data_IF_988230156063
#
_entry.id   IF_988230156063
#
_cell.length_a   1.000
_cell.length_b   1.000
_cell.length_c   1.000
_cell.angle_alpha   90.00
_cell.angle_beta   90.00
_cell.angle_gamma   90.00
#
_symmetry.space_group_name_H-M   'P 1'
#
loop_
_entity.id
_entity.type
_entity.pdbx_description
1 polymer ?
#
# COMPACT_ATOMS: atom_id res chain seq x y z
N UNK A 1 -42.92 -6.01 82.87
CA UNK A 1 -40.90 -5.51 82.63
C UNK A 1 -40.40 -5.86 81.64
N UNK A 2 -40.26 -5.04 80.62
CA UNK A 2 -39.06 -4.08 80.56
C UNK A 2 -37.54 -4.55 80.79
N UNK A 3 -36.74 -4.55 79.53
CA UNK A 3 -36.38 -3.28 78.92
C UNK A 3 -35.45 -3.59 77.81
N UNK A 4 -35.74 -3.20 76.44
CA UNK A 4 -34.49 -2.36 75.80
C UNK A 4 -33.14 -3.33 75.23
N UNK A 5 -32.43 -3.34 74.11
CA UNK A 5 -32.24 -2.34 73.46
C UNK A 5 -31.34 -3.64 72.11
N UNK A 6 -31.40 -2.99 71.05
CA UNK A 6 -31.22 -1.73 69.97
C UNK A 6 -31.16 -2.13 68.38
N UNK A 7 -31.65 -1.31 67.74
CA UNK A 7 -31.72 -1.59 66.39
C UNK A 7 -30.04 -1.27 65.97
N UNK A 8 -29.35 -2.00 65.33
CA UNK A 8 -28.78 -1.64 64.46
C UNK A 8 -28.67 -1.75 62.88
N UNK A 9 -28.82 -0.35 62.17
CA UNK A 9 -29.12 -0.47 60.67
C UNK A 9 -27.41 -0.46 60.40
N UNK A 10 -27.02 -1.30 59.74
CA UNK A 10 -25.38 -1.68 58.91
C UNK A 10 -25.90 -1.76 57.20
N UNK A 11 -26.45 -0.67 56.93
CA UNK A 11 -25.83 -0.17 55.66
C UNK A 11 -25.33 -1.15 54.71
N UNK A 12 -25.72 -0.95 53.74
CA UNK A 12 -24.85 -1.53 51.96
C UNK A 12 -23.94 -1.01 51.65
N UNK A 13 -23.04 -1.28 52.02
CA UNK A 13 -21.43 -1.02 51.75
C UNK A 13 -20.69 -2.57 51.68
N UNK A 14 -21.52 -3.70 51.64
CA UNK A 14 -20.38 -4.98 51.45
C UNK A 14 -20.59 -5.26 50.23
N UNK A 15 -21.44 -5.40 49.27
CA UNK A 15 -21.72 -6.01 48.12
C UNK A 15 -20.34 -5.97 46.94
N UNK A 16 -19.83 -4.93 46.86
CA UNK A 16 -18.75 -4.50 46.21
C UNK A 16 -17.52 -5.32 46.93
N UNK A 17 -17.36 -5.42 47.72
CA UNK A 17 -16.09 -7.00 48.33
C UNK A 17 -16.53 -8.13 48.40
N UNK A 18 -17.87 -8.40 48.03
CA UNK A 18 -18.60 -10.27 47.93
C UNK A 18 -17.97 -10.42 46.62
N UNK A 19 -16.58 -10.92 46.23
CA UNK A 19 -16.38 -11.03 45.28
C UNK A 19 -17.01 -12.06 43.95
N UNK A 20 -17.76 -11.88 43.03
CA UNK A 20 -18.84 -12.39 42.41
C UNK A 20 -18.53 -13.97 41.64
N UNK A 21 -19.38 -14.50 42.63
CA UNK A 21 -19.33 -15.93 42.52
C UNK A 21 -18.50 -16.29 41.05
N UNK A 22 -17.53 -16.97 40.88
CA UNK A 22 -17.36 -17.15 39.82
C UNK A 22 -17.90 -18.31 38.92
N UNK A 23 -18.37 -17.98 37.95
CA UNK A 23 -19.88 -18.76 36.87
C UNK A 23 -18.70 -19.22 36.28
N UNK A 24 -18.08 -20.24 36.11
CA UNK A 24 -18.16 -20.63 35.09
C UNK A 24 -18.89 -20.84 33.82
N UNK A 25 -18.38 -20.41 32.52
CA UNK A 25 -18.76 -19.87 31.03
C UNK A 25 -19.67 -21.45 30.84
N UNK A 26 -20.27 -21.49 30.18
CA UNK A 26 -21.20 -22.52 29.47
C UNK A 26 -19.95 -23.51 28.14
N UNK A 27 -19.36 -22.51 27.73
CA UNK A 27 -17.96 -23.07 27.13
C UNK A 27 -16.83 -23.11 27.55
N UNK A 28 -16.61 -23.15 28.72
CA UNK A 28 -15.60 -23.88 29.33
C UNK A 28 -14.91 -25.10 29.32
N UNK A 29 -13.68 -24.97 28.50
CA UNK A 29 -13.00 -26.89 28.33
C UNK A 29 -12.18 -27.27 29.66
N UNK A 30 -12.65 -28.55 29.77
CA UNK A 30 -12.43 -29.33 30.71
C UNK A 30 -11.19 -29.33 30.13
N UNK A 31 -9.89 -28.99 30.97
CA UNK A 31 -9.01 -29.38 31.17
C UNK A 31 -8.49 -30.56 31.85
N UNK A 32 -7.73 -30.96 31.79
CA UNK A 32 -6.93 -32.07 32.80
C UNK A 32 -6.32 -31.52 33.74
N UNK A 33 -5.77 -32.22 34.96
CA UNK A 33 -5.64 -31.53 36.21
C UNK A 33 -4.18 -31.33 36.02
N UNK A 34 -3.14 -31.72 34.81
CA UNK A 34 -1.74 -31.70 34.79
C UNK A 34 -1.88 -30.35 33.50
N UNK A 35 -2.92 -29.65 33.24
CA UNK A 35 -2.95 -28.88 32.21
C UNK A 35 -3.23 -27.58 33.34
N UNK A 36 -4.57 -27.49 34.47
CA UNK A 36 -4.47 -26.51 35.16
C UNK A 36 -3.59 -26.11 36.01
N UNK A 37 -2.79 -27.42 36.42
CA UNK A 37 -1.33 -26.86 37.17
C UNK A 37 -0.04 -26.19 36.27
N UNK A 38 -0.42 -25.72 34.82
CA UNK A 38 0.53 -25.30 34.30
C UNK A 38 0.34 -24.06 34.94
N UNK A 39 1.47 -23.26 35.38
CA UNK A 39 1.96 -21.99 35.67
C UNK A 39 2.43 -20.65 34.41
N UNK A 40 1.28 -20.37 33.91
CA UNK A 40 0.82 -19.75 32.63
C UNK A 40 1.35 -18.15 33.43
N UNK A 41 2.88 -17.92 32.98
CA UNK A 41 3.28 -16.38 33.48
C UNK A 41 2.38 -15.43 32.53
N UNK A 42 1.77 -15.10 32.66
CA UNK A 42 1.10 -13.68 32.32
C UNK A 42 1.91 -12.45 31.98
N UNK A 43 2.38 -12.00 31.08
CA UNK A 43 3.59 -10.67 30.85
C UNK A 43 2.47 -9.72 29.99
N UNK A 44 2.07 -8.77 31.08
CA UNK A 44 1.85 -7.47 30.33
C UNK A 44 2.61 -7.09 28.93
N UNK A 45 2.58 -6.99 27.95
CA UNK A 45 3.17 -6.44 26.94
C UNK A 45 2.36 -5.35 26.19
N UNK A 46 3.36 -4.61 25.32
CA UNK A 46 2.45 -3.11 25.07
C UNK A 46 2.15 -3.40 23.61
N UNK A 47 2.17 -4.06 23.08
CA UNK A 47 1.99 -4.81 21.81
C UNK A 47 0.74 -4.45 21.31
N UNK A 48 0.18 -3.73 20.36
CA UNK A 48 -0.84 -3.30 19.98
C UNK A 48 -1.14 -4.41 18.75
N UNK A 49 -2.23 -4.87 19.47
CA UNK A 49 -2.90 -5.74 18.52
C UNK A 49 -3.35 -5.77 17.08
N UNK A 50 -3.62 -4.61 16.81
CA UNK A 50 -4.10 -4.23 15.32
C UNK A 50 -2.12 -4.20 14.50
N UNK A 51 -1.42 -3.82 15.26
CA UNK A 51 -0.31 -3.56 14.53
C UNK A 51 0.35 -4.63 13.78
N UNK A 52 0.23 -4.42 12.15
CA UNK A 52 1.25 -5.78 11.13
C UNK A 52 2.86 -6.30 11.76
N UNK A 53 2.67 -7.50 11.96
CA UNK A 53 3.78 -7.96 12.30
C UNK A 53 5.21 -7.79 11.57
N UNK A 54 5.32 -7.64 10.35
CA UNK A 54 6.53 -7.94 9.53
C UNK A 54 5.92 -6.96 7.70
N UNK A 55 5.73 -5.84 8.03
CA UNK A 55 6.21 -4.72 6.98
C UNK A 55 7.44 -4.44 6.59
N UNK A 56 7.44 -4.54 5.54
CA UNK A 56 8.58 -4.67 4.47
C UNK A 56 8.75 -3.78 3.09
N UNK A 57 9.83 -2.59 3.50
CA UNK A 57 10.05 -1.96 2.23
C UNK A 57 11.25 -2.10 1.34
N UNK A 58 10.96 -1.73 -0.27
CA UNK A 58 11.81 -1.78 -0.82
C UNK A 58 12.88 -0.77 -1.08
N UNK A 59 14.18 -1.34 -0.69
CA UNK A 59 15.10 -0.08 -1.10
C UNK A 59 15.77 -0.35 -2.14
N UNK A 60 15.76 1.01 -2.95
CA UNK A 60 16.34 1.51 -4.44
C UNK A 60 17.86 1.35 -3.77
N UNK A 61 18.38 1.65 -3.26
CA UNK A 61 20.05 1.25 -2.82
C UNK A 61 20.45 0.31 -2.85
N UNK A 62 19.65 -0.87 -2.58
CA UNK A 62 20.02 -2.05 -2.48
C UNK A 62 19.46 -3.08 -3.32
N UNK A 63 18.42 -2.82 -3.85
CA UNK A 63 17.42 -3.36 -5.46
C UNK A 63 16.70 -4.66 -4.09
N UNK A 64 16.88 -4.21 -2.90
CA UNK A 64 16.37 -5.69 -2.01
C UNK A 64 15.08 -5.15 -1.38
N UNK A 65 14.26 -5.66 -0.71
CA UNK A 65 13.10 -5.82 0.14
C UNK A 65 13.56 -6.10 1.72
N UNK A 66 13.67 -5.33 2.47
CA UNK A 66 14.20 -4.92 4.02
C UNK A 66 12.79 -4.99 4.91
N UNK A 67 12.76 -5.68 5.99
CA UNK A 67 11.98 -5.87 6.98
C UNK A 67 11.95 -4.47 8.03
N UNK A 68 11.50 -3.57 8.41
CA UNK A 68 10.51 -2.35 8.92
C UNK A 68 10.02 -3.16 10.33
N UNK A 69 10.95 -2.32 11.18
CA UNK A 69 10.03 -2.42 12.60
C UNK A 69 8.54 -1.73 12.97
N UNK A 70 7.90 -2.23 13.20
CA UNK A 70 6.41 -1.57 13.19
C UNK A 70 6.14 -0.85 14.92
N UNK A 71 5.98 0.24 14.75
CA UNK A 71 5.43 1.17 15.80
C UNK A 71 3.93 0.56 16.64
N UNK A 72 3.90 0.84 17.46
CA UNK A 72 2.55 0.01 18.52
C UNK A 72 1.94 1.19 18.91
N UNK A 73 2.34 2.28 18.83
CA UNK A 73 1.51 3.61 18.74
C UNK A 73 0.21 3.43 18.33
N UNK A 74 -0.82 3.68 18.72
CA UNK A 74 -2.10 4.05 18.19
C UNK A 74 -2.09 5.43 18.16
N UNK A 75 -2.53 5.61 16.80
CA UNK A 75 -2.94 7.55 16.74
C UNK A 75 -4.65 7.28 16.50
N UNK A 76 -5.30 7.72 17.30
CA UNK A 76 -6.88 7.86 16.54
C UNK A 76 -6.53 9.54 15.86
N UNK A 77 -6.36 10.29 16.25
CA UNK A 77 -6.43 11.97 15.63
C UNK A 77 -4.87 12.48 15.54
N UNK A 78 -5.33 13.20 14.32
CA UNK A 78 -3.68 13.99 14.13
C UNK A 78 -3.90 15.26 13.25
N UNK A 79 -3.75 16.53 14.31
CA UNK A 79 -3.79 17.99 13.65
C UNK A 79 -2.80 18.37 13.02
N UNK A 80 -2.24 18.87 11.76
CA UNK A 80 -1.25 19.74 11.83
C UNK A 80 -1.60 20.99 11.54
N UNK A 81 -0.88 21.70 12.88
CA UNK A 81 -0.93 23.51 12.71
C UNK A 81 -0.31 24.36 11.64
N UNK A 82 -0.71 25.32 11.26
CA UNK A 82 -0.03 26.49 10.84
C UNK A 82 0.94 27.38 11.50
N UNK A 83 0.17 27.38 12.85
CA UNK A 83 0.65 28.88 13.90
C UNK A 83 1.92 28.63 14.06
N UNK A 84 2.65 29.66 14.19
CA UNK A 84 4.20 29.54 14.35
C UNK A 84 4.62 31.24 15.53
N UNK A 85 5.26 30.16 16.60
CA UNK A 85 5.56 31.43 17.56
C UNK A 85 6.51 32.42 16.69
N UNK A 86 6.30 34.06 17.24
CA UNK A 86 6.73 34.90 16.79
C UNK A 86 8.69 34.88 16.84
N UNK A 87 8.96 34.84 18.14
CA UNK A 87 10.67 34.21 18.28
C UNK A 87 11.25 32.80 17.80
N UNK A 88 10.25 32.09 17.82
CA UNK A 88 11.08 31.01 17.08
C UNK A 88 11.69 31.12 15.60
N UNK A 89 12.96 30.34 15.82
CA UNK A 89 13.78 30.25 15.10
C UNK A 89 13.31 29.90 13.68
N UNK A 90 11.88 30.05 13.28
CA UNK A 90 11.19 29.90 12.07
C UNK A 90 11.14 31.33 10.97
N UNK A 91 11.26 31.99 11.97
CA UNK A 91 10.45 33.33 11.59
C UNK A 91 11.65 33.98 10.81
N UNK A 92 13.33 33.58 10.45
CA UNK A 92 14.07 34.24 9.91
C UNK A 92 14.52 33.69 8.04
N UNK A 93 13.62 32.75 8.05
CA UNK A 93 13.11 32.50 6.50
C UNK A 93 12.07 33.04 5.85
N UNK A 94 10.65 33.07 6.44
CA UNK A 94 9.74 34.14 6.18
C UNK A 94 9.66 35.54 5.88
N UNK A 95 10.91 36.27 6.93
CA UNK A 95 10.90 37.43 6.96
C UNK A 95 12.00 37.86 5.65
N UNK A 96 13.01 36.93 5.17
CA UNK A 96 13.56 37.18 4.10
C UNK A 96 13.13 37.12 2.65
N UNK A 97 11.37 36.52 2.81
CA UNK A 97 11.12 36.39 1.71
C UNK A 97 10.40 37.42 1.09
N UNK A 98 11.12 38.47 0.12
CA UNK A 98 11.07 39.79 -0.19
C UNK A 98 9.54 40.27 -0.44
N UNK A 99 9.63 40.93 0.71
CA UNK A 99 8.25 42.20 0.76
C UNK A 99 8.44 43.26 0.06
N UNK A 100 8.78 42.84 -1.11
CA UNK A 100 9.05 44.44 -2.09
C UNK A 100 7.89 44.71 -3.01
N UNK A 101 7.10 44.23 -2.92
CA UNK A 101 5.76 44.56 -3.90
C UNK A 101 4.55 45.41 -3.32
N UNK A 102 4.69 46.67 -2.31
CA UNK A 102 4.68 47.96 -1.68
C UNK A 102 5.07 48.73 -1.06
N UNK A 103 5.61 49.51 -2.07
CA UNK A 103 6.26 51.25 -2.44
C UNK A 103 6.98 51.79 -3.54
N UNK A 104 5.45 51.46 -4.41
CA UNK A 104 5.96 52.65 -5.66
C UNK A 104 4.70 53.02 -5.99
N UNK A 105 3.90 52.95 -5.36
CA UNK A 105 2.21 53.80 -5.66
C UNK A 105 2.38 54.98 -4.83
N UNK A 106 3.29 56.45 -5.16
CA UNK A 106 2.99 57.61 -5.30
C UNK A 106 4.06 58.67 -5.55
N UNK A 107 4.06 59.16 -6.66
CA UNK A 107 4.28 60.23 -6.65
C UNK A 107 4.61 61.18 -8.57
N UNK A 108 3.27 61.76 -8.77
CA UNK A 108 3.95 62.27 -9.93
C UNK A 108 3.03 61.94 -11.16
N UNK A 109 2.21 62.87 -12.05
CA UNK A 109 1.94 63.52 -13.20
C UNK A 109 0.68 63.09 -14.09
N UNK A 110 -0.27 64.12 -13.91
CA UNK A 110 -1.22 63.74 -15.20
C UNK A 110 -0.87 63.45 -16.49
N UNK A 111 -1.79 63.27 -17.20
CA UNK A 111 -2.33 63.34 -18.40
C UNK A 111 -3.56 62.09 -18.78
N UNK A 112 -4.54 62.58 -18.40
CA UNK A 112 -5.44 62.65 -19.52
C UNK A 112 -6.03 61.07 -20.40
N UNK A 113 -7.34 61.21 -21.18
CA UNK A 113 -8.15 60.53 -21.26
C UNK A 113 -7.74 59.48 -22.91
N UNK A 114 -8.80 58.63 -22.41
CA UNK A 114 -9.16 57.94 -23.62
C UNK A 114 -8.21 57.28 -24.58
N UNK A 115 -8.16 55.53 -25.32
CA UNK A 115 -8.79 54.99 -26.01
C UNK A 115 -8.48 53.57 -25.80
N UNK A 116 -9.93 52.62 -26.14
CA UNK A 116 -10.28 51.51 -26.12
C UNK A 116 -9.42 50.83 -27.85
N UNK A 117 -9.96 49.60 -27.65
CA UNK A 117 -9.66 48.70 -28.97
C UNK A 117 -8.54 47.56 -29.20
N UNK A 118 -8.23 46.73 -29.02
CA UNK A 118 -8.68 45.52 -30.23
C UNK A 118 -7.41 45.34 -30.70
N UNK A 119 -7.59 44.21 -31.19
CA UNK A 119 -7.35 42.69 -31.91
C UNK A 119 -5.68 42.78 -32.87
N UNK A 120 -5.77 41.21 -32.53
CA UNK A 120 -5.04 40.54 -33.73
C UNK A 120 -3.21 39.94 -33.83
N UNK A 121 -3.51 39.10 -33.67
CA UNK A 121 -2.52 38.13 -33.69
C UNK A 121 -2.71 38.00 -35.60
N UNK A 122 -1.53 37.04 -36.24
CA UNK A 122 -0.81 36.24 -36.47
C UNK A 122 0.95 36.59 -36.88
N UNK A 123 1.10 35.38 -37.62
CA UNK A 123 2.68 35.20 -38.15
C UNK A 123 3.85 36.06 -38.05
N UNK A 124 5.03 35.04 -38.27
CA UNK A 124 5.27 33.64 -38.96
C UNK A 124 6.65 33.19 -38.49
N UNK A 125 6.87 32.14 -38.87
CA UNK A 125 8.36 31.07 -38.56
C UNK A 125 9.39 31.86 -38.97
N UNK A 126 10.67 31.72 -37.91
CA UNK A 126 11.62 30.59 -38.75
C UNK A 126 12.56 29.64 -37.80
N UNK A 127 12.67 28.64 -38.45
CA UNK A 127 13.43 27.60 -37.75
C UNK A 127 14.81 27.55 -37.40
N UNK A 128 15.73 27.21 -36.66
CA UNK A 128 16.82 26.58 -36.64
C UNK A 128 16.76 25.61 -35.90
N UNK A 129 17.96 24.58 -36.41
CA UNK A 129 18.26 23.40 -35.64
C UNK A 129 19.70 23.71 -35.30
N UNK A 130 19.88 23.01 -34.58
CA UNK A 130 20.82 22.16 -34.14
C UNK A 130 21.25 20.98 -32.82
N UNK A 131 20.53 20.08 -33.30
CA UNK A 131 21.69 18.47 -32.69
C UNK A 131 23.29 19.30 -32.99
N UNK A 132 23.81 18.91 -32.07
CA UNK A 132 25.46 18.50 -32.78
C UNK A 132 26.46 18.45 -31.27
N UNK A 133 27.03 16.78 -31.11
CA UNK A 133 27.93 16.64 -30.30
C UNK A 133 29.39 16.93 -30.53
N UNK A 134 29.97 17.25 -29.34
CA UNK A 134 31.43 16.49 -29.47
C UNK A 134 32.78 17.02 -30.53
N UNK A 135 33.35 18.17 -29.98
CA UNK A 135 34.40 17.96 -30.67
C UNK A 135 35.95 18.46 -29.56
N UNK A 136 37.07 17.40 -28.83
CA UNK A 136 38.07 17.47 -28.38
C UNK A 136 38.73 18.76 -28.97
N UNK A 137 39.33 19.62 -28.27
CA UNK A 137 40.72 20.49 -28.70
C UNK A 137 41.31 21.00 -26.83
N UNK A 138 42.49 20.26 -27.09
CA UNK A 138 43.25 20.66 -25.64
C UNK A 138 44.29 21.61 -26.30
N UNK A 139 43.79 22.87 -26.15
CA UNK A 139 44.45 24.01 -25.68
C UNK A 139 44.40 25.29 -25.58
N UNK A 140 43.93 25.45 -24.08
CA UNK A 140 44.27 26.75 -23.78
C UNK A 140 44.14 27.28 -22.09
N UNK A 141 45.28 26.96 -21.52
CA UNK A 141 45.35 27.05 -20.32
C UNK A 141 45.65 28.60 -20.18
N UNK A 142 44.68 29.93 -20.20
CA UNK A 142 44.70 31.43 -19.84
C UNK A 142 43.68 31.88 -19.24
N UNK A 143 43.09 31.51 -18.29
CA UNK A 143 41.99 32.85 -18.33
C UNK A 143 40.83 32.17 -16.62
N UNK A 144 41.92 32.35 -15.86
CA UNK A 144 41.33 32.52 -14.62
C UNK A 144 40.75 33.85 -13.86
N UNK A 145 39.56 34.28 -14.43
CA UNK A 145 39.00 35.17 -13.78
C UNK A 145 37.82 36.23 -14.49
N UNK A 146 36.69 34.59 -14.51
CA UNK A 146 35.72 35.57 -15.08
C UNK A 146 34.49 35.20 -13.98
N UNK A 147 34.46 36.20 -12.73
CA UNK A 147 33.14 35.88 -12.23
C UNK A 147 31.75 35.82 -13.03
N UNK A 148 31.33 34.62 -13.53
CA UNK A 148 30.34 34.50 -14.09
C UNK A 148 28.91 35.23 -13.33
N UNK A 149 28.78 36.53 -13.66
CA UNK A 149 27.22 37.25 -13.36
C UNK A 149 26.24 36.02 -13.28
N UNK A 150 25.33 35.90 -12.02
CA UNK A 150 24.47 34.55 -12.25
C UNK A 150 22.93 35.16 -13.09
N UNK A 151 23.32 34.88 -14.73
CA UNK A 151 21.97 34.84 -15.52
C UNK A 151 21.13 35.10 -14.91
N UNK A 152 20.02 36.59 -14.56
CA UNK A 152 18.49 36.73 -14.37
C UNK A 152 18.21 35.92 -15.27
N UNK A 153 17.45 34.58 -15.16
CA UNK A 153 16.70 34.01 -15.38
C UNK A 153 15.39 35.34 -15.56
N UNK A 154 15.02 34.81 -17.12
CA UNK A 154 13.83 35.67 -17.35
C UNK A 154 12.34 34.40 -16.72
N UNK A 155 12.18 35.29 -15.70
CA UNK A 155 10.78 34.92 -15.08
C UNK A 155 9.49 35.09 -15.26
N UNK A 156 9.60 36.10 -16.13
CA UNK A 156 8.19 36.40 -17.12
C UNK A 156 7.87 35.57 -17.98
N UNK A 157 8.79 34.36 -18.43
CA UNK A 157 8.12 33.55 -19.44
C UNK A 157 8.62 32.18 -18.91
N UNK A 158 8.09 31.64 -18.47
CA UNK A 158 7.14 30.23 -18.10
C UNK A 158 7.38 29.72 -19.57
N UNK A 159 7.64 28.24 -19.95
CA UNK A 159 7.56 27.30 -21.00
C UNK A 159 6.88 26.32 -20.11
N UNK A 160 6.09 25.51 -20.49
CA UNK A 160 5.32 24.27 -20.05
C UNK A 160 6.18 22.86 -20.49
N UNK A 161 6.08 22.41 -19.54
CA UNK A 161 6.92 20.94 -19.40
C UNK A 161 6.08 20.49 -19.01
N UNK A 162 5.77 19.18 -20.02
CA UNK A 162 4.74 18.06 -19.95
C UNK A 162 6.24 16.98 -19.67
N UNK A 163 4.97 16.06 -18.22
CA UNK A 163 6.29 14.65 -18.79
C UNK A 163 5.26 13.71 -18.23
N UNK A 164 5.06 12.59 -18.38
CA UNK A 164 4.07 11.56 -18.54
C UNK A 164 5.22 10.16 -17.92
N UNK A 165 4.73 9.45 -17.23
CA UNK A 165 5.40 7.82 -16.44
C UNK A 165 4.46 7.44 -17.14
N UNK A 166 5.11 6.09 -17.29
CA UNK A 166 4.38 4.73 -17.97
C UNK A 166 3.39 4.36 -17.52
N UNK A 167 2.38 3.80 -17.52
CA UNK A 167 1.28 3.37 -16.48
C UNK A 167 0.87 1.88 -17.24
N UNK A 168 0.93 1.01 -16.33
CA UNK A 168 0.92 -0.47 -17.28
C UNK A 168 -0.56 -1.13 -16.37
N UNK A 169 -1.10 -1.31 -17.36
CA UNK A 169 -2.99 -1.35 -17.37
C UNK A 169 -2.84 -2.88 -16.67
N UNK A 170 -3.74 -2.85 -15.74
CA UNK A 170 -4.27 -4.10 -14.79
C UNK A 170 -4.79 -4.85 -15.80
N UNK A 171 -4.00 -6.38 -15.35
CA UNK A 171 -4.96 -7.31 -16.06
C UNK A 171 -5.34 -8.64 -15.46
N UNK A 172 -6.38 -9.10 -15.38
CA UNK A 172 -6.54 -10.37 -14.76
C UNK A 172 -6.24 -11.50 -15.33
N UNK A 173 -5.97 -12.71 -14.86
CA UNK A 173 -5.30 -13.86 -15.62
C UNK A 173 -5.48 -14.60 -14.34
N UNK A 174 -6.67 -15.73 -14.40
CA UNK A 174 -6.29 -16.92 -13.52
C UNK A 174 -6.39 -18.59 -14.57
N UNK A 175 -5.36 -19.68 -13.92
CA UNK A 175 -5.15 -20.74 -14.31
C UNK A 175 -5.12 -21.88 -12.89
N UNK A 176 -6.03 -22.30 -13.02
CA UNK A 176 -6.20 -23.74 -12.20
C UNK A 176 -6.22 -24.99 -12.78
N UNK A 177 -5.06 -25.78 -12.31
CA UNK A 177 -4.73 -26.71 -13.41
C UNK A 177 -4.97 -27.58 -12.65
N UNK A 178 -6.54 -28.26 -13.59
CA UNK A 178 -7.07 -29.68 -13.23
C UNK A 178 -5.99 -30.73 -13.19
N UNK A 179 -5.86 -32.31 -12.26
CA UNK A 179 -4.79 -33.24 -13.10
C UNK A 179 -6.04 -33.43 -14.04
N UNK A 180 -5.42 -34.51 -14.74
CA UNK A 180 -6.19 -35.35 -15.65
C UNK A 180 -6.70 -36.36 -14.67
N UNK A 181 -8.18 -36.92 -15.28
CA UNK A 181 -8.94 -37.85 -13.92
C UNK A 181 -7.54 -39.15 -14.25
N UNK A 182 -7.54 -39.34 -12.89
CA UNK A 182 -6.51 -40.86 -12.60
C UNK A 182 -7.71 -41.72 -12.28
N UNK A 183 -7.63 -42.68 -12.91
CA UNK A 183 -8.59 -44.12 -12.73
C UNK A 183 -7.05 -44.97 -12.44
N UNK A 184 -7.48 -45.97 -11.38
CA UNK A 184 -6.63 -47.25 -10.82
C UNK A 184 -7.16 -48.55 -11.97
N UNK A 185 -6.94 -49.14 -12.42
CA UNK A 185 -7.12 -50.51 -13.07
C UNK A 185 -5.76 -51.70 -12.38
N UNK A 186 -6.89 -52.74 -12.29
CA UNK A 186 -5.83 -54.01 -12.16
C UNK A 186 -6.79 -54.95 -12.33
N UNK A 187 -5.98 -55.56 -13.13
CA UNK A 187 -6.64 -57.35 -14.03
C UNK A 187 -5.61 -58.33 -13.70
N UNK A 188 -6.17 -59.47 -13.42
CA UNK A 188 -5.44 -60.85 -13.68
C UNK A 188 -5.39 -60.87 -15.13
N UNK A 189 -4.95 -61.31 -15.74
CA UNK A 189 -4.74 -62.38 -17.27
C UNK A 189 -4.57 -63.60 -17.15
N UNK A 190 -4.90 -64.98 -17.05
CA UNK A 190 -4.69 -66.04 -17.14
C UNK A 190 -4.50 -66.76 -18.82
N UNK A 191 -4.50 -67.75 -18.90
CA UNK A 191 -4.62 -68.58 -20.26
C UNK A 191 -6.10 -68.93 -20.22
N UNK A 192 -6.65 -69.16 -19.40
CA UNK A 192 -8.04 -69.32 -19.51
C UNK A 192 -9.28 -68.39 -19.86
N UNK A 193 -8.84 -67.57 -19.11
CA UNK A 193 -9.16 -66.51 -19.49
C UNK A 193 -9.11 -65.64 -21.15
N UNK A 194 -7.94 -66.02 -21.79
CA UNK A 194 -7.93 -65.35 -22.79
C UNK A 194 -8.46 -66.48 -23.90
N UNK A 195 -8.73 -68.22 -23.54
CA UNK A 195 -9.41 -69.10 -24.32
C UNK A 195 -10.80 -68.27 -24.16
N UNK A 196 -11.55 -68.25 -23.15
CA UNK A 196 -12.90 -68.02 -22.92
C UNK A 196 -13.15 -66.92 -23.68
N UNK A 197 -12.49 -66.02 -23.71
CA UNK A 197 -12.64 -64.28 -24.73
C UNK A 197 -12.25 -64.44 -26.13
N UNK A 198 -11.62 -65.77 -26.52
CA UNK A 198 -11.13 -66.26 -27.59
C UNK A 198 -12.64 -67.07 -28.65
N UNK A 199 -13.11 -67.66 -27.43
CA UNK A 199 -14.23 -68.55 -27.63
C UNK A 199 -15.67 -67.79 -28.28
N UNK A 200 -15.61 -66.85 -27.14
CA UNK A 200 -17.14 -65.61 -27.41
C UNK A 200 -16.74 -64.84 -28.78
N UNK A 201 -15.79 -64.29 -28.94
CA UNK A 201 -14.68 -63.65 -30.15
C UNK A 201 -15.34 -64.32 -31.08
N UNK A 202 -15.14 -65.46 -31.39
CA UNK A 202 -15.51 -66.56 -32.46
C UNK A 202 -17.27 -67.14 -32.45
N UNK A 203 -17.73 -67.49 -31.63
CA UNK A 203 -19.18 -67.10 -31.58
C UNK A 203 -19.78 -66.24 -31.77
N UNK A 204 -19.49 -64.99 -31.42
CA UNK A 204 -19.75 -63.42 -32.18
C UNK A 204 -19.54 -63.45 -33.57
N UNK A 205 -18.25 -63.64 -34.10
CA UNK A 205 -18.51 -63.62 -35.71
C UNK A 205 -19.16 -64.41 -36.58
N UNK A 206 -19.36 -65.72 -35.77
CA UNK A 206 -20.19 -66.38 -36.27
C UNK A 206 -22.02 -66.18 -36.34
N UNK A 207 -22.03 -65.49 -35.06
CA UNK A 207 -23.85 -65.16 -35.59
C UNK A 207 -23.67 -63.92 -36.56
N UNK A 208 -22.50 -63.02 -36.45
CA UNK A 208 -22.46 -61.53 -37.49
C UNK A 208 -22.59 -62.35 -38.73
N UNK A 209 -21.91 -63.21 -38.81
CA UNK A 209 -21.96 -63.77 -40.28
C UNK A 209 -23.31 -64.23 -40.63
N UNK A 210 -23.81 -65.25 -39.66
CA UNK A 210 -25.05 -65.55 -40.36
C UNK A 210 -26.33 -64.62 -40.27
N UNK A 211 -26.27 -63.43 -39.44
CA UNK A 211 -27.35 -62.49 -39.72
C UNK A 211 -26.70 -61.30 -40.91
N UNK A 212 -25.26 -61.68 -41.46
CA UNK A 212 -25.23 -60.82 -42.93
C UNK A 212 -25.74 -62.16 -43.67
N UNK A 213 -25.91 -63.09 -43.84
CA UNK A 213 -26.50 -64.24 -44.71
C UNK A 213 -27.85 -64.37 -44.82
N UNK A 214 -28.49 -63.78 -43.53
CA UNK A 214 -29.83 -64.18 -43.13
C UNK A 214 -30.92 -62.73 -43.54
N UNK A 215 -29.82 -61.77 -43.94
CA UNK A 215 -30.44 -59.97 -44.84
C UNK A 215 -29.69 -60.09 -46.34
#
# INVERSE_FOLDING_TARGET
QDEKKGADTVDGHDEWFHGKTLIKPLDQVELTEAELEEEITRTLTANNPHAPQNIVRYSYKEHAFKPVTVDHLEVHFVLEGNLFYQDSSQDYGLKEAPSEDVTTAKTGAQHDEEKTETLETPTTDEEEVDEGGEDDRADSEASKTNKKEPKLNNQFSFCERASQALINPLRERGCQTEPPPCKTFSATANQSEIYDAYVEWLQAQEKNKEKQKAT
#
